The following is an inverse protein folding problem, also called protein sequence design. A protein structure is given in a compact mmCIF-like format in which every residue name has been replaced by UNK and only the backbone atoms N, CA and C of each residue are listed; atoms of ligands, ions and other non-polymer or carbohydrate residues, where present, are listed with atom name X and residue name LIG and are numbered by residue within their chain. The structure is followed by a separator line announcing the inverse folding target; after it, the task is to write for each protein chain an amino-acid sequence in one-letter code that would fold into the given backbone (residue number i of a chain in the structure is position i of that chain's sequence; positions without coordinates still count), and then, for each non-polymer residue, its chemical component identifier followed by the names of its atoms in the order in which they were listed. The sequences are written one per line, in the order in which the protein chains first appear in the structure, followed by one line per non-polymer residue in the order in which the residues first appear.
data_IF_868545089140
#
_entry.id   IF_868545089140
#
_cell.length_a   1.000
_cell.length_b   1.000
_cell.length_c   1.000
_cell.angle_alpha   90.00
_cell.angle_beta   90.00
_cell.angle_gamma   90.00
#
_symmetry.space_group_name_H-M   'P 1'
#
loop_
_entity.id
_entity.type
_entity.pdbx_description
1 polymer ?
#
# COMPACT_ATOMS: atom_id res chain seq x y z
N UNK A 1 -36.50 -27.66 53.84
CA UNK A 1 -35.10 -28.45 54.11
C UNK A 1 -34.21 -28.21 53.44
N UNK A 2 -33.10 -27.48 53.80
CA UNK A 2 -31.86 -27.08 53.39
C UNK A 2 -31.05 -28.28 53.25
N UNK A 3 -30.73 -28.61 51.46
CA UNK A 3 -29.70 -29.52 51.27
C UNK A 3 -28.16 -28.39 51.15
N UNK A 4 -26.95 -29.11 51.54
CA UNK A 4 -25.58 -29.09 51.93
C UNK A 4 -25.70 -29.17 50.23
N UNK A 5 -25.14 -27.58 49.79
CA UNK A 5 -24.20 -27.73 48.92
C UNK A 5 -22.50 -28.10 48.30
N UNK A 6 -22.54 -29.00 47.25
CA UNK A 6 -21.54 -30.16 47.66
C UNK A 6 -20.73 -29.35 47.07
N UNK A 7 -19.17 -29.19 47.42
CA UNK A 7 -17.86 -28.42 46.86
C UNK A 7 -17.80 -28.89 45.43
N UNK A 8 -18.13 -28.23 44.75
CA UNK A 8 -17.83 -28.33 43.31
C UNK A 8 -15.98 -27.68 42.97
N UNK A 9 -15.21 -29.28 42.87
CA UNK A 9 -13.99 -28.92 42.06
C UNK A 9 -13.37 -28.51 40.63
N UNK A 10 -13.17 -27.40 40.78
CA UNK A 10 -12.71 -26.53 39.44
C UNK A 10 -11.90 -27.56 38.86
N UNK A 11 -11.93 -27.82 37.77
CA UNK A 11 -10.30 -28.44 37.13
C UNK A 11 -9.77 -27.59 36.70
N UNK A 12 -9.14 -26.44 37.75
CA UNK A 12 -8.43 -25.58 37.51
C UNK A 12 -7.36 -25.41 38.43
N UNK A 13 -7.63 -26.12 39.60
CA UNK A 13 -6.73 -25.96 40.90
C UNK A 13 -5.27 -26.77 40.74
N UNK A 14 -5.71 -27.82 39.82
CA UNK A 14 -4.53 -28.60 40.05
C UNK A 14 -3.24 -28.04 39.19
N UNK A 15 -2.34 -27.30 39.94
CA UNK A 15 -1.30 -26.48 39.39
C UNK A 15 -0.10 -27.63 39.35
N UNK A 16 0.04 -28.40 38.44
CA UNK A 16 0.67 -29.37 38.21
C UNK A 16 1.13 -29.59 36.66
N UNK A 17 1.08 -29.10 35.79
CA UNK A 17 1.37 -29.46 34.36
C UNK A 17 2.29 -28.87 33.69
N UNK A 18 2.26 -27.36 33.82
CA UNK A 18 3.11 -26.35 33.03
C UNK A 18 4.20 -25.67 33.75
N UNK A 19 5.42 -25.76 33.41
CA UNK A 19 6.44 -24.74 33.76
C UNK A 19 5.53 -23.01 33.33
N UNK A 20 5.77 -22.26 33.93
CA UNK A 20 5.34 -20.54 33.57
C UNK A 20 6.06 -20.02 32.43
N UNK A 21 5.67 -19.77 31.48
CA UNK A 21 6.27 -19.02 30.11
C UNK A 21 7.78 -18.39 30.19
N UNK A 22 8.45 -18.72 30.14
CA UNK A 22 10.02 -18.31 29.90
C UNK A 22 10.59 -19.12 31.07
N UNK A 23 10.56 -20.10 31.82
CA UNK A 23 11.05 -21.28 32.21
C UNK A 23 11.28 -22.63 31.45
N UNK A 24 11.27 -22.42 29.97
CA UNK A 24 11.67 -23.40 29.31
C UNK A 24 13.47 -23.06 29.08
N UNK A 25 14.56 -23.96 29.34
CA UNK A 25 16.16 -23.74 29.55
C UNK A 25 16.21 -24.01 27.84
N UNK A 26 17.02 -23.39 27.07
CA UNK A 26 16.67 -24.25 25.51
C UNK A 26 18.80 -24.63 25.55
N UNK A 27 18.40 -26.22 25.64
CA UNK A 27 19.93 -26.96 25.62
C UNK A 27 20.07 -26.57 23.90
N UNK A 28 21.60 -25.82 23.73
CA UNK A 28 21.72 -25.79 22.71
C UNK A 28 22.81 -27.19 22.60
N UNK A 29 22.66 -27.05 21.24
CA UNK A 29 23.18 -28.84 21.30
C UNK A 29 24.86 -28.48 21.05
N UNK A 30 25.67 -29.02 21.29
CA UNK A 30 27.29 -28.59 21.57
C UNK A 30 27.85 -29.08 20.51
N UNK A 31 27.41 -29.82 19.10
CA UNK A 31 27.64 -30.22 18.33
C UNK A 31 26.43 -30.22 16.63
N UNK A 32 26.50 -28.83 16.76
CA UNK A 32 25.96 -28.77 15.45
C UNK A 32 27.21 -28.92 14.37
N UNK A 33 26.83 -30.38 13.48
CA UNK A 33 26.89 -30.40 12.25
C UNK A 33 26.04 -29.42 11.49
N UNK A 34 27.20 -29.03 10.55
CA UNK A 34 26.60 -27.71 9.57
C UNK A 34 25.81 -27.63 9.22
N UNK A 35 24.95 -26.39 9.94
CA UNK A 35 23.47 -26.82 9.47
C UNK A 35 23.37 -26.36 7.81
N UNK A 36 22.30 -26.81 7.24
CA UNK A 36 23.03 -26.95 5.08
C UNK A 36 22.73 -24.95 5.33
N UNK A 37 23.72 -24.41 4.76
CA UNK A 37 23.88 -23.37 4.31
C UNK A 37 22.98 -23.50 2.81
N UNK A 38 21.80 -22.74 3.19
CA UNK A 38 20.58 -22.91 1.92
C UNK A 38 21.40 -21.91 0.78
N UNK A 39 22.60 -22.07 0.01
CA UNK A 39 22.52 -21.87 -1.16
C UNK A 39 21.77 -20.95 -1.58
N UNK A 40 21.36 -19.79 -1.84
CA UNK A 40 20.47 -18.77 -2.45
C UNK A 40 20.39 -19.64 -3.74
N UNK A 41 19.38 -20.03 -4.70
CA UNK A 41 18.90 -20.74 -5.77
C UNK A 41 19.57 -19.55 -6.84
N UNK A 42 20.12 -20.46 -7.99
CA UNK A 42 20.52 -19.22 -8.87
C UNK A 42 19.04 -19.35 -10.08
N UNK A 43 18.27 -19.42 -9.79
CA UNK A 43 16.66 -19.01 -9.91
C UNK A 43 16.34 -17.82 -10.64
N UNK A 44 17.17 -16.76 -10.21
CA UNK A 44 16.63 -15.33 -10.73
C UNK A 44 18.05 -14.98 -11.53
N UNK A 45 18.13 -15.25 -12.45
CA UNK A 45 19.29 -14.52 -13.66
C UNK A 45 18.65 -13.90 -14.77
N UNK A 46 18.45 -12.94 -14.74
CA UNK A 46 17.93 -11.64 -15.32
C UNK A 46 17.99 -12.40 -16.71
N UNK A 47 17.41 -12.49 -17.70
CA UNK A 47 17.90 -12.74 -19.21
C UNK A 47 18.64 -12.27 -20.37
N UNK A 48 19.80 -12.63 -20.42
CA UNK A 48 20.32 -11.61 -21.24
C UNK A 48 19.99 -11.17 -22.49
N UNK A 49 19.93 -9.82 -22.82
CA UNK A 49 18.89 -9.07 -24.07
C UNK A 49 19.11 -9.60 -25.44
N UNK A 50 18.14 -10.09 -26.25
CA UNK A 50 18.82 -10.51 -27.16
C UNK A 50 19.42 -9.63 -28.25
N UNK A 51 19.75 -9.95 -29.76
CA UNK A 51 20.61 -9.00 -30.34
C UNK A 51 19.74 -8.73 -31.48
N UNK A 52 19.73 -7.43 -31.81
CA UNK A 52 18.97 -6.42 -32.56
C UNK A 52 18.46 -7.42 -33.90
N UNK A 53 17.22 -6.70 -34.54
CA UNK A 53 16.60 -7.34 -35.58
C UNK A 53 17.57 -6.54 -36.96
N UNK A 54 17.78 -7.67 -38.56
CA UNK A 54 18.19 -6.12 -39.12
C UNK A 54 16.61 -5.68 -39.93
N UNK A 55 17.85 -4.24 -39.35
CA UNK A 55 17.09 -3.11 -40.47
C UNK A 55 16.70 -3.30 -41.96
N UNK A 56 16.05 -3.77 -43.06
CA UNK A 56 15.53 -3.18 -44.17
C UNK A 56 14.65 -3.94 -45.21
N UNK A 57 13.39 -3.28 -45.34
CA UNK A 57 13.04 -2.79 -46.93
C UNK A 57 11.43 -2.43 -46.90
N UNK A 58 11.30 -1.21 -46.95
CA UNK A 58 10.19 -0.63 -46.76
C UNK A 58 8.61 -1.29 -47.81
N UNK A 59 7.40 -0.96 -47.66
CA UNK A 59 6.39 -1.48 -48.09
C UNK A 59 6.23 -0.25 -49.07
N UNK A 60 6.16 -0.82 -50.27
CA UNK A 60 5.39 0.32 -51.56
C UNK A 60 3.74 -0.32 -51.90
N UNK A 61 3.02 0.33 -51.39
CA UNK A 61 1.68 0.46 -51.92
C UNK A 61 1.68 0.95 -53.64
N UNK A 62 0.49 0.58 -53.97
CA UNK A 62 -0.10 0.99 -55.19
C UNK A 62 -1.39 0.23 -55.57
N UNK A 63 -2.55 1.10 -55.61
CA UNK A 63 -3.89 0.87 -56.34
C UNK A 63 -3.62 1.04 -57.50
N UNK A 64 -5.22 0.19 -58.17
CA UNK A 64 -5.75 0.79 -59.17
C UNK A 64 -5.05 0.79 -60.68
N UNK A 65 -6.57 0.79 -61.32
CA UNK A 65 -7.12 1.32 -62.81
C UNK A 65 -6.22 0.95 -63.79
N UNK A 66 -7.51 -0.18 -64.83
CA UNK A 66 -7.58 0.50 -66.12
C UNK A 66 -7.10 1.09 -66.88
N UNK A 67 -7.43 0.53 -68.27
CA UNK A 67 -7.71 1.33 -69.68
C UNK A 67 -6.85 1.78 -70.58
N UNK A 68 -6.89 1.21 -71.48
CA UNK A 68 -6.58 2.06 -73.22
C UNK A 68 -5.01 1.93 -73.34
N UNK A 69 -4.95 1.51 -74.93
CA UNK A 69 -4.41 2.29 -76.44
C UNK A 69 -2.88 2.05 -77.10
N UNK A 70 -3.20 2.13 -78.04
CA UNK A 70 -2.06 1.81 -79.30
C UNK A 70 -0.09 1.94 -78.73
N UNK A 71 0.23 1.32 -79.46
CA UNK A 71 0.10 1.29 -81.50
C UNK A 71 1.29 0.55 -82.43
N UNK A 72 1.10 0.37 -83.19
CA UNK A 72 1.83 0.40 -84.43
C UNK A 72 2.62 -1.59 -85.01
N UNK A 73 2.74 -1.97 -85.79
CA UNK A 73 2.98 -1.74 -87.27
C UNK A 73 2.98 -2.91 -87.92
N UNK A 74 2.38 -3.23 -88.87
CA UNK A 74 1.96 -2.86 -89.95
C UNK A 74 1.97 -4.39 -91.31
N UNK A 75 0.43 -3.80 -91.97
CA UNK A 75 0.64 -3.73 -93.63
C UNK A 75 1.20 -5.15 -94.29
N UNK A 76 -0.02 -6.04 -95.08
CA UNK A 76 -0.82 -5.34 -95.91
C UNK A 76 -1.34 -6.30 -96.67
N UNK A 77 -2.86 -5.88 -96.94
CA UNK A 77 -3.39 -6.60 -97.38
C UNK A 77 -3.77 -5.64 -98.93
N UNK A 78 -4.23 -6.95 -99.98
CA UNK A 78 -5.31 -6.40 -101.21
C UNK A 78 -4.36 -5.74 -102.66
N UNK A 79 -5.59 -6.40 -103.26
CA UNK A 79 -6.31 -5.86 -104.45
C UNK A 79 -5.52 -5.34 -105.98
N UNK A 80 -6.00 -6.83 -107.15
CA UNK A 80 -6.17 -6.14 -108.28
C UNK A 80 -5.66 -4.83 -109.33
N UNK A 81 -5.58 -5.69 -110.36
CA UNK A 81 -5.96 -4.78 -111.45
C UNK A 81 -5.55 -5.26 -112.66
N UNK A 82 -6.27 -5.64 -113.39
CA UNK A 82 -6.61 -5.70 -114.76
C UNK A 82 -5.98 -4.74 -115.62
N UNK A 83 -5.85 -4.63 -116.75
CA UNK A 83 -6.18 -4.33 -118.10
C UNK A 83 -5.71 -4.80 -118.96
N UNK A 84 -6.44 -4.96 -120.26
CA UNK A 84 -5.96 -4.92 -121.80
C UNK A 84 -5.89 -6.10 -122.70
N UNK A 85 -6.05 -6.26 -123.31
CA UNK A 85 -7.36 -5.86 -124.61
C UNK A 85 -6.78 -6.48 -125.93
N UNK A 86 -7.61 -7.18 -126.68
CA UNK A 86 -8.01 -7.98 -128.07
C UNK A 86 -7.91 -6.83 -129.12
N UNK A 87 -7.37 -6.94 -130.29
CA UNK A 87 -8.38 -7.49 -131.21
C UNK A 87 -7.78 -8.77 -132.13
N UNK A 88 -8.43 -9.44 -132.72
CA UNK A 88 -9.79 -9.06 -133.87
C UNK A 88 -8.82 -8.84 -134.96
N UNK A 89 -8.67 -10.18 -135.99
CA UNK A 89 -8.98 -9.42 -137.69
C UNK A 89 -8.91 -10.49 -138.23
N UNK A 90 -10.03 -10.99 -138.68
CA UNK A 90 -10.69 -11.53 -140.16
C UNK A 90 -11.01 -10.68 -141.42
N UNK A 91 -10.33 -11.09 -142.73
CA UNK A 91 -10.37 -10.52 -143.41
C UNK A 91 -10.74 -11.70 -144.82
N UNK A 92 -11.96 -11.20 -145.10
CA UNK A 92 -12.62 -12.19 -146.68
C UNK A 92 -12.39 -11.33 -147.81
N UNK A 93 -12.50 -12.47 -148.96
CA UNK A 93 -12.99 -11.75 -150.27
C UNK A 93 -11.90 -11.23 -150.76
N UNK A 94 -11.89 -11.22 -152.31
CA UNK A 94 -12.87 -11.52 -153.18
C UNK A 94 -11.91 -11.39 -154.16
N UNK A 95 -12.44 -12.28 -155.29
CA UNK A 95 -12.37 -12.71 -157.35
C UNK A 95 -12.46 -11.22 -157.91
N UNK A 96 -12.12 -10.64 -159.47
CA UNK A 96 -12.04 -11.61 -160.45
C UNK A 96 -10.99 -11.14 -161.70
N UNK A 97 -10.89 -11.70 -162.34
CA UNK A 97 -10.84 -11.77 -163.70
C UNK A 97 -10.30 -11.09 -165.03
N UNK A 98 -9.72 -11.10 -165.72
CA UNK A 98 -9.05 -10.80 -167.32
C UNK A 98 -7.89 -10.03 -167.09
N UNK A 99 -7.26 -10.62 -168.21
CA UNK A 99 -6.72 -11.10 -169.72
C UNK A 99 -5.95 -11.83 -169.91
N UNK A 100 -6.04 -13.07 -170.23
CA UNK A 100 -6.00 -13.32 -172.01
C UNK A 100 -5.68 -12.79 -172.92
N UNK A 101 -4.21 -12.56 -173.05
CA UNK A 101 -3.32 -13.79 -174.36
C UNK A 101 -1.63 -13.65 -174.40
N UNK A 102 -1.20 -13.68 -173.73
CA UNK A 102 0.19 -13.95 -173.63
C UNK A 102 0.95 -14.59 -172.66
N UNK A 103 0.26 -15.00 -171.45
CA UNK A 103 0.54 -15.29 -170.37
C UNK A 103 0.58 -17.10 -170.87
N UNK A 104 -0.50 -17.61 -171.67
CA UNK A 104 -0.48 -19.06 -171.94
C UNK A 104 1.14 -19.88 -172.27
N UNK A 105 2.21 -18.94 -173.19
CA UNK A 105 3.16 -19.43 -173.11
C UNK A 105 4.09 -19.65 -171.67
N UNK A 106 3.66 -18.69 -170.91
CA UNK A 106 4.60 -18.53 -169.69
C UNK A 106 4.05 -19.57 -168.82
N UNK A 107 2.46 -19.67 -168.44
CA UNK A 107 1.67 -20.97 -167.41
C UNK A 107 2.22 -21.67 -167.86
N UNK A 108 2.79 -22.72 -169.08
CA UNK A 108 3.27 -23.87 -169.75
C UNK A 108 4.44 -23.95 -169.18
N UNK A 109 5.34 -22.90 -168.97
CA UNK A 109 6.61 -22.79 -168.38
C UNK A 109 6.94 -22.98 -166.70
N UNK A 110 5.49 -21.84 -166.02
CA UNK A 110 5.32 -21.84 -164.88
C UNK A 110 4.53 -23.33 -164.11
N UNK A 111 3.92 -23.47 -164.98
CA UNK A 111 2.75 -25.25 -164.59
C UNK A 111 4.11 -26.64 -164.12
N UNK A 112 5.74 -26.34 -165.51
CA UNK A 112 6.36 -26.88 -165.15
C UNK A 112 7.15 -26.42 -163.76
N UNK A 113 7.53 -25.36 -163.35
CA UNK A 113 8.17 -24.68 -162.18
C UNK A 113 7.51 -24.85 -160.82
N UNK A 114 6.05 -24.59 -161.40
CA UNK A 114 5.16 -25.08 -160.02
C UNK A 114 5.11 -26.65 -159.49
N UNK A 115 5.33 -27.63 -160.93
CA UNK A 115 5.25 -29.05 -160.46
C UNK A 115 6.50 -29.40 -159.76
N UNK A 116 7.94 -28.36 -160.10
CA UNK A 116 8.77 -28.45 -159.41
C UNK A 116 9.20 -28.13 -157.93
N UNK A 117 8.09 -26.86 -157.68
CA UNK A 117 7.71 -26.62 -156.58
C UNK A 117 6.45 -27.00 -155.45
N UNK A 118 5.68 -27.97 -156.09
CA UNK A 118 5.04 -29.20 -155.43
C UNK A 118 5.52 -30.11 -155.02
N UNK A 119 7.23 -30.56 -154.69
CA UNK A 119 7.47 -31.48 -154.22
C UNK A 119 7.63 -31.13 -153.09
N UNK A 120 7.34 -32.39 -151.81
CA UNK A 120 7.30 -32.47 -150.52
C UNK A 120 9.13 -32.36 -150.34
N UNK A 121 9.31 -30.89 -149.68
CA UNK A 121 10.41 -30.62 -149.55
C UNK A 121 10.95 -31.45 -148.28
N UNK A 122 12.50 -31.81 -148.06
CA UNK A 122 12.73 -32.35 -147.15
C UNK A 122 12.79 -31.44 -145.12
N UNK A 123 11.98 -30.47 -145.49
CA UNK A 123 11.35 -29.65 -144.21
C UNK A 123 10.24 -30.44 -143.44
N UNK A 124 9.37 -30.96 -144.30
CA UNK A 124 7.99 -31.46 -143.88
C UNK A 124 8.44 -32.88 -143.22
N UNK A 125 9.42 -33.65 -143.67
CA UNK A 125 9.91 -34.83 -143.17
C UNK A 125 11.10 -34.27 -141.76
N UNK A 126 11.43 -33.41 -141.58
CA UNK A 126 12.27 -32.56 -140.61
C UNK A 126 11.46 -32.61 -139.71
N UNK A 127 10.26 -31.48 -139.60
CA UNK A 127 9.19 -31.09 -138.92
C UNK A 127 8.41 -32.39 -138.40
N UNK A 128 8.14 -33.57 -139.30
CA UNK A 128 7.73 -34.81 -138.50
C UNK A 128 8.44 -35.66 -137.44
N UNK A 129 9.79 -35.67 -138.02
CA UNK A 129 11.33 -36.44 -137.12
C UNK A 129 11.13 -35.26 -135.71
N UNK A 130 11.20 -34.00 -135.95
CA UNK A 130 11.33 -33.28 -134.77
C UNK A 130 10.48 -33.30 -133.47
N UNK A 131 9.38 -33.26 -134.08
CA UNK A 131 7.80 -34.00 -133.71
C UNK A 131 7.84 -35.32 -132.75
N UNK A 132 8.42 -35.95 -133.98
CA UNK A 132 8.75 -37.11 -132.63
C UNK A 132 9.58 -37.63 -131.92
N UNK A 133 11.00 -36.94 -132.15
CA UNK A 133 11.22 -36.72 -131.11
C UNK A 133 10.91 -35.88 -129.97
N UNK A 134 10.37 -34.57 -130.05
CA UNK A 134 9.78 -34.22 -129.00
C UNK A 134 8.60 -34.80 -128.61
N UNK A 135 8.11 -35.99 -129.00
CA UNK A 135 7.26 -36.61 -128.44
C UNK A 135 8.21 -37.68 -127.56
N UNK A 136 9.10 -38.14 -128.31
CA UNK A 136 9.89 -39.44 -127.46
C UNK A 136 10.91 -38.41 -125.93
N UNK A 137 11.12 -37.67 -126.41
CA UNK A 137 11.77 -36.67 -125.12
C UNK A 137 10.47 -36.14 -123.95
N UNK A 138 9.18 -35.62 -124.89
CA UNK A 138 8.20 -36.03 -123.57
C UNK A 138 8.25 -37.20 -123.01
N UNK A 139 7.86 -38.31 -123.81
CA UNK A 139 7.68 -39.91 -122.88
C UNK A 139 8.84 -39.70 -122.14
N UNK A 140 10.00 -39.73 -122.34
CA UNK A 140 11.60 -39.90 -121.29
C UNK A 140 10.83 -38.93 -120.28
N UNK A 141 10.55 -37.39 -120.24
CA UNK A 141 10.77 -36.44 -119.30
C UNK A 141 9.18 -37.31 -118.28
N UNK A 142 8.05 -37.62 -119.11
CA UNK A 142 7.24 -37.97 -118.46
C UNK A 142 7.36 -39.59 -117.44
N UNK A 143 8.16 -40.50 -118.11
CA UNK A 143 8.72 -41.34 -117.52
C UNK A 143 9.40 -41.01 -116.35
N UNK A 144 10.76 -40.36 -116.61
CA UNK A 144 11.46 -39.63 -115.37
C UNK A 144 11.24 -39.41 -114.12
N UNK A 145 9.69 -38.36 -114.22
CA UNK A 145 8.98 -37.56 -113.54
C UNK A 145 7.87 -38.73 -112.45
N UNK A 146 7.51 -39.81 -113.36
CA UNK A 146 6.93 -40.57 -113.16
C UNK A 146 7.98 -41.55 -111.95
N UNK A 147 9.04 -42.06 -112.09
CA UNK A 147 9.73 -42.43 -111.34
C UNK A 147 10.52 -42.00 -109.84
N UNK A 148 10.40 -40.47 -110.46
CA UNK A 148 10.36 -39.57 -109.12
C UNK A 148 9.62 -39.16 -108.49
N UNK A 149 7.90 -39.12 -108.68
CA UNK A 149 7.15 -39.40 -108.07
C UNK A 149 7.63 -40.25 -106.55
N UNK A 150 7.87 -41.58 -106.71
CA UNK A 150 7.84 -42.32 -105.13
C UNK A 150 8.43 -41.81 -104.38
N UNK A 151 9.90 -41.42 -104.87
CA UNK A 151 10.69 -40.74 -103.76
C UNK A 151 10.30 -39.70 -103.21
N UNK A 152 9.71 -38.60 -104.18
CA UNK A 152 9.30 -37.60 -103.65
C UNK A 152 8.15 -37.81 -102.40
N UNK A 153 7.04 -38.14 -102.37
CA UNK A 153 6.24 -39.13 -101.27
C UNK A 153 7.05 -39.58 -100.32
N UNK A 154 7.74 -40.42 -100.53
CA UNK A 154 8.80 -41.17 -99.53
C UNK A 154 9.23 -40.08 -98.67
N UNK A 155 9.89 -39.06 -99.42
CA UNK A 155 10.96 -38.16 -98.49
C UNK A 155 9.75 -36.65 -98.01
N UNK A 156 8.67 -36.93 -98.51
CA UNK A 156 7.42 -36.32 -97.72
C UNK A 156 7.00 -37.19 -96.43
N UNK A 157 7.06 -38.24 -96.30
CA UNK A 157 6.87 -38.85 -95.25
C UNK A 157 7.71 -38.65 -94.72
N UNK A 158 9.09 -38.85 -94.85
CA UNK A 158 10.17 -39.30 -93.74
C UNK A 158 10.13 -37.64 -93.51
N UNK A 159 9.94 -36.12 -93.98
CA UNK A 159 9.72 -35.61 -92.92
C UNK A 159 8.61 -35.27 -92.20
N UNK A 160 7.82 -35.89 -92.51
CA UNK A 160 6.48 -35.92 -91.72
C UNK A 160 6.75 -36.72 -90.10
N UNK A 161 7.15 -37.75 -90.54
CA UNK A 161 7.79 -38.61 -89.17
C UNK A 161 9.30 -38.26 -88.26
N UNK A 162 9.68 -37.50 -89.09
CA UNK A 162 11.01 -36.69 -88.24
C UNK A 162 10.08 -35.57 -87.34
N UNK A 163 9.50 -34.84 -87.94
CA UNK A 163 8.11 -34.19 -87.49
C UNK A 163 7.52 -34.75 -85.93
N UNK A 164 6.95 -35.67 -86.53
CA UNK A 164 6.26 -35.93 -85.53
C UNK A 164 7.31 -36.79 -84.03
N UNK A 165 8.23 -37.41 -84.31
CA UNK A 165 9.19 -37.39 -83.54
C UNK A 165 9.93 -36.63 -83.01
N UNK A 166 10.12 -35.63 -83.99
CA UNK A 166 10.43 -34.17 -82.25
C UNK A 166 9.61 -33.57 -81.74
N UNK A 167 8.22 -33.77 -82.46
CA UNK A 167 6.97 -33.24 -81.25
C UNK A 167 6.99 -34.78 -80.01
N UNK A 168 7.10 -35.80 -80.40
CA UNK A 168 6.85 -36.86 -79.44
C UNK A 168 8.11 -36.43 -78.35
N UNK A 169 9.13 -36.05 -78.73
CA UNK A 169 10.53 -36.06 -77.69
C UNK A 169 10.12 -34.80 -77.00
N UNK A 170 9.13 -33.82 -77.36
CA UNK A 170 8.84 -32.18 -76.46
C UNK A 170 8.07 -32.71 -75.80
N UNK A 171 7.04 -33.79 -76.07
CA UNK A 171 5.61 -34.32 -75.32
C UNK A 171 6.59 -35.02 -74.12
N UNK A 172 7.48 -35.77 -74.74
CA UNK A 172 8.34 -36.47 -73.43
C UNK A 172 8.88 -35.45 -72.43
N UNK A 173 9.76 -34.47 -72.77
CA UNK A 173 10.29 -34.02 -72.38
C UNK A 173 9.28 -33.16 -70.80
N UNK A 174 7.97 -32.38 -71.99
CA UNK A 174 7.02 -32.06 -70.97
C UNK A 174 6.49 -32.28 -69.70
N UNK A 175 6.12 -33.58 -70.47
CA UNK A 175 5.57 -34.94 -69.50
C UNK A 175 6.96 -35.00 -67.90
N UNK A 176 8.19 -35.12 -68.37
CA UNK A 176 9.28 -35.12 -67.55
C UNK A 176 9.27 -33.98 -66.26
N UNK A 177 9.19 -32.64 -67.52
CA UNK A 177 9.42 -31.68 -66.30
C UNK A 177 8.18 -31.81 -65.03
N UNK A 178 6.92 -31.53 -66.09
CA UNK A 178 5.65 -32.33 -65.30
C UNK A 178 5.49 -32.88 -63.94
N UNK A 179 5.81 -34.19 -64.03
CA UNK A 179 6.43 -34.88 -62.99
C UNK A 179 6.97 -35.14 -61.89
N UNK A 180 8.35 -34.43 -62.41
CA UNK A 180 9.46 -33.25 -61.58
C UNK A 180 8.59 -32.20 -60.35
N UNK A 181 7.57 -30.94 -61.51
CA UNK A 181 7.09 -30.24 -60.46
C UNK A 181 5.79 -30.90 -59.61
N UNK A 182 5.37 -31.56 -60.21
CA UNK A 182 4.48 -32.63 -59.22
C UNK A 182 4.82 -33.59 -58.07
N UNK A 183 6.06 -33.59 -58.19
CA UNK A 183 7.01 -34.41 -57.38
C UNK A 183 7.39 -33.62 -56.16
N UNK A 184 7.92 -32.34 -56.57
CA UNK A 184 8.49 -31.15 -55.89
C UNK A 184 7.25 -30.58 -54.73
N UNK A 185 6.15 -30.35 -55.74
CA UNK A 185 4.99 -30.30 -54.96
C UNK A 185 4.41 -31.22 -54.03
N UNK A 186 4.04 -32.32 -54.22
CA UNK A 186 3.81 -33.24 -52.99
C UNK A 186 5.10 -33.04 -51.94
N UNK A 187 6.25 -33.12 -51.99
CA UNK A 187 7.61 -32.93 -51.10
C UNK A 187 6.94 -31.51 -50.19
N UNK A 188 6.77 -30.69 -50.82
CA UNK A 188 5.86 -29.27 -49.80
C UNK A 188 4.95 -29.81 -49.04
N UNK A 189 4.08 -30.42 -49.80
CA UNK A 189 2.42 -30.51 -49.32
C UNK A 189 3.10 -31.32 -48.04
N UNK A 190 3.61 -32.99 -48.21
CA UNK A 190 4.19 -33.22 -46.68
C UNK A 190 4.95 -32.29 -45.89
N UNK A 191 5.46 -32.16 -46.23
CA UNK A 191 6.00 -30.68 -45.41
C UNK A 191 5.33 -29.67 -44.78
N UNK A 192 4.31 -29.23 -45.18
CA UNK A 192 3.18 -28.13 -44.88
C UNK A 192 2.38 -29.32 -43.98
N UNK A 193 1.78 -30.33 -44.25
CA UNK A 193 1.29 -31.77 -43.46
C UNK A 193 1.93 -31.58 -42.20
N UNK A 194 2.78 -32.14 -42.35
CA UNK A 194 4.07 -31.99 -40.91
C UNK A 194 3.60 -30.93 -39.72
N UNK A 195 4.49 -29.89 -40.61
CA UNK A 195 3.79 -28.63 -40.11
C UNK A 195 2.26 -28.40 -39.39
N UNK A 196 1.87 -28.31 -40.06
CA UNK A 196 0.24 -28.32 -39.73
C UNK A 196 -0.03 -29.30 -38.28
N UNK A 197 0.71 -30.69 -38.30
CA UNK A 197 0.45 -31.33 -37.40
C UNK A 197 1.37 -31.15 -35.85
N UNK A 198 2.15 -30.88 -36.14
CA UNK A 198 3.35 -30.07 -35.02
C UNK A 198 2.69 -28.26 -34.62
N UNK A 199 1.95 -27.54 -35.24
CA UNK A 199 1.11 -26.57 -34.61
C UNK A 199 0.21 -27.09 -33.95
N UNK A 200 -0.98 -28.10 -34.58
CA UNK A 200 -2.16 -28.58 -34.44
C UNK A 200 -1.73 -29.35 -32.27
N UNK A 201 -0.52 -29.71 -32.30
CA UNK A 201 0.14 -30.45 -30.90
C UNK A 201 0.37 -28.95 -30.11
N UNK A 202 0.94 -28.36 -30.69
CA UNK A 202 1.30 -27.19 -29.98
C UNK A 202 -0.53 -26.04 -29.32
N UNK A 203 -1.03 -25.98 -30.69
CA UNK A 203 -2.43 -25.42 -30.04
C UNK A 203 -3.17 -26.01 -28.41
N UNK A 204 -3.17 -27.31 -28.81
CA UNK A 204 -3.93 -28.14 -28.03
C UNK A 204 -2.78 -27.94 -26.58
N UNK A 205 -1.64 -27.67 -26.43
CA UNK A 205 -0.63 -27.46 -25.54
C UNK A 205 -1.04 -26.57 -24.52
N UNK A 206 -0.97 -25.59 -25.49
CA UNK A 206 -1.16 -23.87 -25.11
C UNK A 206 -2.50 -23.64 -24.31
N UNK A 207 -4.05 -24.26 -24.94
CA UNK A 207 -5.33 -24.40 -24.46
C UNK A 207 -5.03 -25.36 -22.80
N UNK A 208 -4.42 -26.05 -22.95
CA UNK A 208 -4.53 -26.28 -21.78
C UNK A 208 -3.57 -25.87 -20.82
N UNK A 209 -2.74 -25.36 -20.86
CA UNK A 209 -1.60 -24.36 -19.98
C UNK A 209 -3.26 -23.19 -19.57
N UNK A 210 -3.69 -22.88 -20.37
CA UNK A 210 -4.86 -21.50 -20.48
C UNK A 210 -5.70 -21.65 -19.56
N UNK A 211 -6.23 -22.99 -19.85
CA UNK A 211 -6.87 -23.57 -18.87
C UNK A 211 -6.65 -23.70 -17.52
N UNK A 212 -5.54 -24.05 -17.28
CA UNK A 212 -4.72 -24.33 -15.74
C UNK A 212 -4.62 -23.24 -15.06
N UNK A 213 -4.20 -21.96 -16.00
CA UNK A 213 -3.87 -20.66 -15.85
C UNK A 213 -5.07 -19.83 -14.64
N UNK A 214 -6.27 -20.15 -15.87
CA UNK A 214 -7.38 -19.76 -15.43
C UNK A 214 -7.99 -20.07 -14.21
N UNK A 215 -7.49 -21.58 -13.52
CA UNK A 215 -7.91 -22.22 -12.66
C UNK A 215 -6.97 -21.70 -11.59
N UNK A 216 -5.69 -21.52 -11.46
CA UNK A 216 -5.27 -20.71 -10.52
C UNK A 216 -5.70 -19.24 -10.59
N UNK A 217 -5.83 -19.07 -11.31
CA UNK A 217 -6.69 -17.17 -11.27
C UNK A 217 -8.06 -17.47 -10.51
N UNK A 218 -8.41 -18.25 -10.73
CA UNK A 218 -9.87 -18.58 -9.91
C UNK A 218 -9.75 -18.53 -8.69
N UNK A 219 -8.38 -19.47 -8.26
CA UNK A 219 -8.24 -19.84 -6.74
C UNK A 219 -7.96 -18.95 -5.85
N UNK A 220 -7.00 -17.76 -6.54
CA UNK A 220 -6.24 -16.43 -6.20
C UNK A 220 -7.16 -15.74 -5.79
N UNK A 221 -7.70 -15.40 -6.93
CA UNK A 221 -9.10 -14.71 -6.35
C UNK A 221 -10.39 -15.22 -5.11
N UNK A 222 -10.25 -16.40 -5.35
CA UNK A 222 -11.09 -16.83 -3.99
C UNK A 222 -10.47 -16.40 -2.82
N UNK A 223 -8.72 -16.89 -2.64
CA UNK A 223 -7.65 -16.40 -1.75
C UNK A 223 -7.85 -15.50 -1.16
N UNK A 224 -7.76 -14.26 -2.15
CA UNK A 224 -7.90 -13.29 -2.07
C UNK A 224 -9.25 -12.13 -1.66
N UNK A 225 -10.58 -12.52 -1.50
CA UNK A 225 -11.52 -12.49 -1.54
C UNK A 225 -11.86 -12.93 0.44
N UNK A 226 -11.40 -14.31 0.59
CA UNK A 226 -11.45 -14.79 1.54
C UNK A 226 -10.61 -14.44 2.72
N UNK A 227 -9.52 -13.90 2.05
CA UNK A 227 -8.19 -12.98 3.24
C UNK A 227 -8.54 -11.29 3.49
N UNK A 228 -9.66 -10.84 2.17
CA UNK A 228 -10.86 -9.66 2.74
C UNK A 228 -11.30 -9.77 3.99
N UNK A 229 -12.32 -10.30 4.57
CA UNK A 229 -12.62 -10.65 5.84
C UNK A 229 -11.75 -11.27 6.76
N UNK A 230 -10.76 -11.42 6.59
CA UNK A 230 -10.03 -11.80 7.52
C UNK A 230 -9.06 -10.29 8.16
N UNK A 231 -8.89 -9.25 6.58
CA UNK A 231 -8.51 -8.71 6.91
C UNK A 231 -9.21 -7.20 7.91
N UNK A 232 -10.07 -7.54 7.50
CA UNK A 232 -11.45 -6.59 7.65
C UNK A 232 -11.61 -7.15 9.50
N UNK A 233 -11.94 -8.24 10.01
CA UNK A 233 -11.54 -8.67 11.51
C UNK A 233 -10.33 -8.05 11.67
N UNK A 234 -9.58 -7.77 11.56
CA UNK A 234 -8.12 -7.59 11.87
C UNK A 234 -8.28 -6.06 12.10
N UNK A 235 -8.46 -5.57 10.97
CA UNK A 235 -8.75 -3.81 11.35
C UNK A 235 -9.82 -3.52 12.41
N UNK A 236 -11.36 -4.47 12.56
CA UNK A 236 -11.54 -3.77 13.32
C UNK A 236 -11.41 -4.06 14.93
N UNK A 237 -10.35 -5.53 15.11
CA UNK A 237 -9.74 -5.76 16.46
C UNK A 237 -8.81 -4.74 16.67
N UNK A 238 -7.89 -4.06 15.73
CA UNK A 238 -7.08 -3.08 16.06
C UNK A 238 -7.41 -1.82 16.29
N UNK A 239 -8.94 -1.55 15.77
CA UNK A 239 -9.61 -0.55 16.47
C UNK A 239 -9.91 -0.45 17.60
N UNK A 240 -10.76 -1.39 18.51
CA UNK A 240 -10.89 -2.02 19.29
C UNK A 240 -9.81 -1.86 20.50
N UNK A 241 -8.88 -2.27 19.69
CA UNK A 241 -7.39 -2.01 20.65
C UNK A 241 -7.05 -0.78 21.13
N UNK A 242 -7.15 -0.12 20.35
CA UNK A 242 -6.71 1.47 20.24
C UNK A 242 -7.88 1.95 21.25
N UNK A 243 -8.78 2.16 21.11
CA UNK A 243 -10.09 2.50 21.87
C UNK A 243 -9.69 2.13 23.49
N UNK A 244 -9.56 0.94 23.51
CA UNK A 244 -9.45 -0.04 24.94
C UNK A 244 -8.08 0.72 25.31
N UNK A 245 -6.97 1.08 25.02
CA UNK A 245 -5.97 1.54 25.20
C UNK A 245 -5.80 3.32 25.77
N UNK A 246 -6.71 3.31 24.60
CA UNK A 246 -7.17 5.11 25.04
C UNK A 246 -8.00 5.47 26.48
N UNK A 247 -9.08 4.90 26.57
CA UNK A 247 -9.45 4.45 28.18
C UNK A 247 -8.90 3.87 28.84
N UNK A 248 -7.91 2.92 28.97
CA UNK A 248 -7.20 2.73 29.89
C UNK A 248 -5.72 3.93 30.48
N UNK A 249 -5.46 4.93 29.64
CA UNK A 249 -4.84 5.86 29.42
C UNK A 249 -5.20 6.77 30.28
N UNK A 250 -6.64 7.09 30.09
CA UNK A 250 -7.28 8.00 30.50
C UNK A 250 -7.77 7.63 32.28
N UNK A 251 -7.79 6.63 32.25
CA UNK A 251 -7.94 5.97 33.69
C UNK A 251 -6.77 6.14 34.54
N UNK A 252 -5.64 5.50 33.98
CA UNK A 252 -4.10 6.14 34.66
C UNK A 252 -4.08 7.29 35.15
N UNK A 253 -4.41 8.19 34.02
CA UNK A 253 -4.45 9.46 34.44
C UNK A 253 -4.94 9.77 35.46
N UNK A 254 -6.30 9.58 35.62
CA UNK A 254 -7.43 10.00 36.66
C UNK A 254 -7.02 9.50 38.08
N UNK A 255 -6.52 8.39 38.34
CA UNK A 255 -5.91 7.35 39.20
C UNK A 255 -4.89 8.55 39.56
N UNK A 256 -3.65 8.78 38.66
CA UNK A 256 -2.15 9.33 39.16
C UNK A 256 -2.81 10.48 39.51
N UNK A 257 -3.83 11.70 39.09
CA UNK A 257 -4.22 12.71 39.69
C UNK A 257 -4.86 12.25 41.20
N UNK A 258 -5.55 11.14 41.28
CA UNK A 258 -6.14 11.05 42.39
C UNK A 258 -5.39 10.68 43.96
N UNK A 259 -4.34 9.90 43.54
CA UNK A 259 -3.10 9.47 44.12
C UNK A 259 -2.09 10.77 44.81
N UNK A 260 -1.97 11.47 43.61
CA UNK A 260 -1.79 12.73 44.19
C UNK A 260 -2.39 14.00 44.99
N UNK A 261 -3.89 14.24 44.98
CA UNK A 261 -4.50 14.71 45.79
C UNK A 261 -5.00 13.89 47.01
N UNK A 262 -5.02 12.61 47.28
CA UNK A 262 -4.58 11.74 48.37
C UNK A 262 -3.56 12.02 49.36
N UNK A 263 -2.56 11.75 48.73
CA UNK A 263 -1.16 12.07 49.20
C UNK A 263 -1.11 13.67 49.65
N UNK A 264 -1.69 14.47 49.25
CA UNK A 264 -1.64 15.91 49.70
C UNK A 264 -2.35 15.83 50.92
N UNK A 265 -3.95 15.85 50.51
CA UNK A 265 -4.51 15.30 52.05
C UNK A 265 -3.71 14.78 53.31
N UNK A 266 -3.42 13.71 53.43
CA UNK A 266 -2.31 13.23 53.87
C UNK A 266 -1.59 14.16 54.87
N UNK A 267 -0.64 14.83 53.89
CA UNK A 267 0.26 15.86 53.92
C UNK A 267 -0.42 16.90 55.05
N UNK A 268 -1.62 17.78 54.39
CA UNK A 268 -2.19 18.15 55.47
C UNK A 268 -2.64 17.78 56.66
N UNK A 269 -3.41 16.70 56.84
CA UNK A 269 -3.81 16.33 58.16
C UNK A 269 -2.71 15.76 59.47
N UNK A 270 -1.40 15.28 58.44
CA UNK A 270 -0.27 15.57 59.13
C UNK A 270 -0.10 16.70 60.04
N UNK A 271 0.33 17.78 59.07
CA UNK A 271 0.46 18.77 59.53
C UNK A 271 0.02 19.46 60.57
N UNK A 272 -1.42 19.39 60.14
CA UNK A 272 -2.55 19.90 61.67
C UNK A 272 -2.28 18.94 62.60
N UNK A 273 -2.20 17.19 62.72
CA UNK A 273 -2.04 16.43 64.04
C UNK A 273 -0.58 17.00 64.64
N UNK A 274 0.07 17.28 63.76
CA UNK A 274 1.67 17.89 64.70
C UNK A 274 1.49 19.32 65.58
N UNK A 275 0.69 20.36 64.87
CA UNK A 275 0.71 21.35 65.23
C UNK A 275 -0.51 21.57 66.87
N UNK A 276 -1.29 20.61 66.17
CA UNK A 276 -2.24 20.13 67.90
C UNK A 276 -1.65 19.43 68.49
N UNK A 277 -0.35 18.74 68.36
CA UNK A 277 0.21 18.03 69.25
C UNK A 277 1.45 19.07 70.07
N UNK A 278 1.83 20.19 69.40
CA UNK A 278 3.03 21.42 69.51
C UNK A 278 1.81 22.10 70.69
N UNK A 279 0.46 22.12 70.40
CA UNK A 279 -0.53 23.08 71.29
C UNK A 279 -0.58 22.57 72.41
N UNK A 280 -0.66 20.92 72.52
CA UNK A 280 -1.41 20.41 73.65
C UNK A 280 0.36 20.13 74.28
N UNK A 281 1.22 20.20 74.26
CA UNK A 281 2.76 20.09 74.85
C UNK A 281 2.52 21.62 75.20
N UNK A 282 2.54 22.62 74.60
CA UNK A 282 2.43 23.96 75.00
C UNK A 282 1.77 24.26 76.18
N UNK A 283 0.29 23.68 75.84
CA UNK A 283 -0.72 23.99 77.14
C UNK A 283 -0.31 23.24 78.65
N UNK A 284 0.21 21.73 78.04
CA UNK A 284 0.52 21.36 79.29
C UNK A 284 1.64 22.03 80.56
N UNK A 285 2.80 22.57 79.50
CA UNK A 285 3.88 23.28 80.18
C UNK A 285 3.42 24.70 81.18
N UNK A 286 2.36 25.47 80.35
CA UNK A 286 1.61 26.09 80.90
C UNK A 286 0.60 25.82 82.22
N UNK A 287 0.07 24.55 82.34
CA UNK A 287 -0.84 24.00 83.05
C UNK A 287 -0.08 23.97 84.49
N UNK A 288 1.09 23.17 84.19
CA UNK A 288 2.12 23.01 85.41
C UNK A 288 3.02 24.19 85.79
N UNK A 289 3.25 25.06 85.15
CA UNK A 289 3.51 26.83 85.76
C UNK A 289 2.42 27.34 86.40
N UNK A 290 1.11 27.29 86.27
CA UNK A 290 0.20 27.70 86.55
C UNK A 290 -0.23 26.41 88.49
N UNK A 291 -0.14 25.43 88.37
CA UNK A 291 0.16 24.16 89.51
C UNK A 291 0.92 25.25 90.42
N UNK A 292 2.18 24.73 89.71
CA UNK A 292 3.11 25.55 90.55
C UNK A 292 2.82 26.77 91.34
N UNK A 293 2.60 28.05 90.98
CA UNK A 293 2.06 29.31 91.39
C UNK A 293 0.95 28.95 92.05
N UNK A 294 -0.23 28.33 91.85
CA UNK A 294 -0.99 28.41 93.22
C UNK A 294 -0.50 27.58 94.37
N UNK A 295 0.77 26.84 94.16
CA UNK A 295 1.34 26.11 95.31
C UNK A 295 1.98 27.01 95.88
N UNK A 296 2.73 27.95 95.32
CA UNK A 296 3.28 28.98 95.99
C UNK A 296 2.21 30.03 96.85
N UNK A 297 1.07 30.51 96.03
CA UNK A 297 0.06 31.44 96.91
C UNK A 297 -0.54 30.59 98.02
N UNK A 298 -0.44 28.95 98.05
CA UNK A 298 -1.03 28.36 99.37
C UNK A 298 -0.30 28.65 100.28
N UNK A 299 1.11 28.12 99.94
CA UNK A 299 2.30 28.61 100.81
C UNK A 299 2.25 29.55 101.85
N UNK A 300 1.78 30.97 100.95
CA UNK A 300 2.42 32.45 101.17
C UNK A 300 0.37 32.86 102.28
N UNK A 301 -0.13 32.26 101.86
CA UNK A 301 -1.29 32.41 102.44
C UNK A 301 -1.70 31.79 103.52
N UNK A 302 -0.53 30.34 104.06
CA UNK A 302 -0.93 29.99 104.93
C UNK A 302 0.38 30.57 105.94
N UNK A 303 1.13 30.90 105.31
CA UNK A 303 2.21 32.38 106.28
C UNK A 303 1.71 33.10 106.54
N UNK A 304 0.84 34.25 105.78
CA UNK A 304 -0.22 35.63 106.19
C UNK A 304 -0.89 34.76 107.68
N UNK A 305 -1.77 33.64 107.12
CA UNK A 305 -2.42 33.35 108.29
C UNK A 305 -1.71 32.65 109.43
N UNK A 306 -0.84 32.30 109.55
CA UNK A 306 0.11 32.32 110.83
C UNK A 306 0.39 33.80 111.31
N UNK A 307 1.23 34.73 110.43
CA UNK A 307 1.41 35.93 111.16
C UNK A 307 0.28 36.61 111.62
N UNK A 308 -1.05 36.66 111.17
CA UNK A 308 -2.16 37.30 111.49
C UNK A 308 -2.59 36.48 113.04
N UNK A 309 -2.75 35.12 113.05
CA UNK A 309 -2.82 34.75 114.41
C UNK A 309 -2.36 35.11 115.42
N UNK A 310 -0.63 34.89 114.84
CA UNK A 310 0.36 36.08 116.30
C UNK A 310 0.09 37.19 116.50
N UNK A 311 -0.04 37.82 115.20
CA UNK A 311 -0.51 39.36 115.82
C UNK A 311 -1.85 39.49 116.97
N UNK A 312 -2.87 38.69 116.65
CA UNK A 312 -4.17 38.25 117.47
C UNK A 312 -4.00 38.11 118.71
N UNK A 313 -2.69 37.08 118.81
CA UNK A 313 -2.02 36.86 120.24
C UNK A 313 -1.53 37.75 120.80
N UNK A 314 -0.80 38.46 120.26
CA UNK A 314 0.24 39.82 120.73
C UNK A 314 -1.48 41.09 121.09
N UNK A 315 -1.91 41.35 120.15
CA UNK A 315 -3.14 42.18 121.04
C UNK A 315 -4.15 41.47 121.77
N UNK A 316 -4.58 40.43 122.21
CA UNK A 316 -5.05 39.98 123.25
C UNK A 316 -4.21 40.02 124.72
N UNK A 317 -3.12 39.52 124.56
CA UNK A 317 -2.10 40.22 125.59
C UNK A 317 -2.10 41.80 125.84
N UNK A 318 -1.76 42.23 124.87
CA UNK A 318 -2.06 44.07 125.33
C UNK A 318 -3.08 44.14 125.93
N UNK A 319 -4.57 43.44 125.27
CA UNK A 319 -5.60 43.92 126.06
C UNK A 319 -5.64 43.15 127.35
N UNK A 320 -5.16 42.51 127.89
CA UNK A 320 -5.00 41.67 129.21
C UNK A 320 -4.45 42.84 130.11
N UNK A 321 -2.74 43.00 129.52
CA UNK A 321 -1.86 44.10 130.06
C UNK A 321 -2.65 45.19 130.87
N UNK A 322 -3.47 45.85 129.59
CA UNK A 322 -4.23 47.73 129.46
C UNK A 322 -5.68 47.23 130.52
N UNK A 323 -6.37 45.99 130.52
CA UNK A 323 -7.17 45.53 131.45
C UNK A 323 -6.39 45.83 133.18
N UNK A 324 -5.51 44.61 133.28
CA UNK A 324 -4.72 44.92 134.86
C UNK A 324 -4.17 46.16 135.09
N UNK A 325 -3.60 46.85 134.18
CA UNK A 325 -3.52 48.54 134.49
C UNK A 325 -4.19 49.56 134.84
N UNK A 326 -6.02 49.21 134.11
CA UNK A 326 -6.76 50.05 134.31
C UNK A 326 -7.51 49.50 135.59
N UNK A 327 -6.82 48.31 136.51
CA UNK A 327 -7.86 47.97 137.27
C UNK A 327 -7.13 48.23 138.46
N UNK A 328 -5.79 48.00 138.03
CA UNK A 328 -4.69 48.28 139.12
C UNK A 328 -4.17 49.99 139.46
N UNK A 329 -4.69 50.45 138.37
CA UNK A 329 -5.14 52.17 138.51
C UNK A 329 -6.60 53.04 139.38
N UNK A 330 -7.14 51.98 138.97
CA UNK A 330 -8.69 51.81 139.60
C UNK A 330 -8.44 51.68 141.20
N UNK A 331 -7.91 50.30 141.76
CA UNK A 331 -7.29 50.26 143.19
C UNK A 331 -6.44 51.52 143.93
N UNK A 332 -5.66 52.53 143.00
CA UNK A 332 -4.40 52.86 143.79
C UNK A 332 -5.66 54.69 143.64
N UNK A 333 -6.87 54.77 143.03
CA UNK A 333 -7.66 55.53 142.46
C UNK A 333 -8.62 55.49 143.82
N UNK A 334 -8.88 54.24 144.63
CA UNK A 334 -9.54 54.11 145.37
C UNK A 334 -9.06 54.29 146.98
N UNK A 335 -7.74 53.56 147.25
CA UNK A 335 -6.95 53.64 148.28
C UNK A 335 -6.57 55.52 148.13
N UNK A 336 -6.19 56.06 147.05
CA UNK A 336 -6.03 57.87 147.29
C UNK A 336 -7.08 58.58 148.17
N UNK A 337 -8.78 58.03 147.54
CA UNK A 337 -9.71 58.56 148.22
C UNK A 337 -10.02 58.15 149.72
N UNK A 338 -9.93 57.34 149.82
CA UNK A 338 -9.50 56.16 151.34
C UNK A 338 -8.69 57.55 152.16
N UNK A 339 -7.55 57.27 151.75
CA UNK A 339 -6.62 58.34 152.32
C UNK A 339 -6.64 59.70 152.32
N UNK A 340 -7.28 60.60 151.20
CA UNK A 340 -7.80 61.84 151.85
C UNK A 340 -8.97 62.21 152.57
N UNK A 341 -10.08 60.99 152.49
CA UNK A 341 -10.98 60.81 153.21
C UNK A 341 -10.58 60.38 154.74
N UNK A 342 -9.43 59.80 154.80
CA UNK A 342 -8.86 59.30 156.48
C UNK A 342 -7.68 61.12 156.88
N UNK A 343 -7.22 61.93 155.78
CA UNK A 343 -6.50 62.83 156.54
C UNK A 343 -7.50 64.19 156.70
N UNK A 344 -8.87 64.01 155.75
CA UNK A 344 -9.82 65.03 155.70
C UNK A 344 -10.28 64.60 157.36
N UNK A 345 -10.93 63.41 157.58
CA UNK A 345 -11.08 63.00 159.12
C UNK A 345 -10.46 63.21 160.20
N UNK A 346 -8.69 63.40 159.87
CA UNK A 346 -7.42 63.91 160.68
C UNK A 346 -7.92 65.06 160.91
N UNK A 347 -7.81 65.92 159.61
CA UNK A 347 -7.89 67.16 159.67
C UNK A 347 -8.93 68.30 160.91
N UNK A 348 -10.21 67.84 160.77
CA UNK A 348 -11.57 68.00 161.34
C UNK A 348 -11.37 67.57 162.80
N UNK A 349 -10.55 66.58 163.32
CA UNK A 349 -10.51 65.98 164.19
C UNK A 349 -9.52 66.82 165.17
N UNK A 350 -8.56 67.17 164.20
CA UNK A 350 -7.57 68.40 164.85
C UNK A 350 -8.24 69.63 165.11
N UNK A 351 -9.42 70.10 163.98
CA UNK A 351 -10.07 71.35 164.32
C UNK A 351 -10.32 71.37 165.21
N UNK A 352 -11.11 70.45 165.72
CA UNK A 352 -12.29 69.81 166.59
C UNK A 352 -11.32 70.48 168.25
N UNK A 353 -10.12 69.47 168.21
CA UNK A 353 -9.29 69.54 169.39
C UNK A 353 -8.99 70.80 169.48
N UNK A 354 -8.16 71.79 168.46
CA UNK A 354 -8.04 72.96 168.25
C UNK A 354 -9.17 73.75 168.67
N UNK A 355 -10.66 73.73 168.51
CA UNK A 355 -11.13 74.20 168.55
C UNK A 355 -12.32 74.26 170.16
N UNK A 356 -11.78 73.20 170.84
CA UNK A 356 -12.09 72.39 172.31
C UNK A 356 -11.29 73.35 172.85
N UNK A 357 -9.69 73.42 172.52
CA UNK A 357 -8.76 73.89 173.20
C UNK A 357 -8.82 75.53 173.20
N UNK A 358 -9.04 75.82 171.93
CA UNK A 358 -9.84 77.61 172.09
C UNK A 358 -10.97 78.02 173.10
N UNK A 359 -11.66 76.80 172.87
CA UNK A 359 -13.35 77.05 174.10
C UNK A 359 -12.75 77.12 175.20
N UNK A 360 -11.55 75.69 175.56
CA UNK A 360 -11.06 76.08 177.53
C UNK A 360 -10.81 77.25 177.54
N UNK A 361 -9.86 77.64 176.69
CA UNK A 361 -9.19 78.57 176.52
C UNK A 361 -9.55 79.72 176.86
N UNK A 362 -11.13 80.20 176.18
CA UNK A 362 -12.23 80.83 176.39
C UNK A 362 -12.43 80.99 177.46
N UNK A 363 -13.03 80.05 177.61
CA UNK A 363 -13.78 79.32 179.39
C UNK A 363 -12.44 80.03 180.33
N UNK A 364 -11.81 79.38 180.88
CA UNK A 364 -9.77 80.35 181.27
C UNK A 364 -10.06 81.20 181.01
N UNK A 365 -10.44 82.10 180.23
CA UNK A 365 -10.55 83.52 180.02
C UNK A 365 -11.34 84.25 180.51
N UNK A 366 -12.56 83.81 180.53
CA UNK A 366 -13.86 83.92 181.14
C UNK A 366 -13.76 83.72 182.25
N UNK A 367 -13.36 82.65 182.92
CA UNK A 367 -12.98 82.55 184.19
C UNK A 367 -11.81 83.11 184.86
N UNK A 368 -11.31 83.71 184.47
CA UNK A 368 -9.86 84.33 184.70
C UNK A 368 -10.49 85.76 185.03
N UNK A 369 -11.04 86.35 184.10
CA UNK A 369 -12.21 87.79 184.11
C UNK A 369 -13.19 87.91 184.91
N UNK A 370 -14.21 86.50 185.31
CA UNK A 370 -14.75 86.09 186.56
C UNK A 370 -13.52 86.63 187.97
N UNK A 371 -13.11 85.88 187.86
CA UNK A 371 -12.13 86.10 189.12
C UNK A 371 -11.61 87.85 189.70
N UNK A 372 -11.10 88.48 188.63
CA UNK A 372 -11.39 89.54 188.63
C UNK A 372 -12.11 90.47 188.77
N UNK A 373 -13.22 89.84 189.09
CA UNK A 373 -14.79 90.73 189.08
C UNK A 373 -15.19 90.16 190.43
N UNK A 374 -14.57 89.85 191.21
CA UNK A 374 -15.30 89.81 192.77
C UNK A 374 -16.72 89.25 193.14
#
# INVERSE_FOLDING_TARGET
MSFSKAKIKRYYDDAGCAPPPGHYEVQQPENAAHGAVITKSERFKVPKDPPPPPSSGKPSRTKSSSTSNLSASGDGLAKKLFPGGTPGSAAKGKTPDQASSELKKEKDRLERELCLLQQPTEHDAQLSAAKEELQKTEGKLKAALAEKKPEYSQLLVFLQLRRLLQQRTEHDAQLAAAKEELQKTEGKLKAALAEKNTLTTNVAQLERQSKELNKTNDLLKTKVSSMEGTRQRHESAHQDLADTRAKLQAKQQELSSLQTECEAQVRSLQADLDAARTNIAALKERNEALAKTNQEIQVLSEQTENEVSQLQMLTDQLRSENRSLEEAMAQEKEESQTLQKKLQEAIQESERRVQQISDSLTEKYQNAVERQEN
#
